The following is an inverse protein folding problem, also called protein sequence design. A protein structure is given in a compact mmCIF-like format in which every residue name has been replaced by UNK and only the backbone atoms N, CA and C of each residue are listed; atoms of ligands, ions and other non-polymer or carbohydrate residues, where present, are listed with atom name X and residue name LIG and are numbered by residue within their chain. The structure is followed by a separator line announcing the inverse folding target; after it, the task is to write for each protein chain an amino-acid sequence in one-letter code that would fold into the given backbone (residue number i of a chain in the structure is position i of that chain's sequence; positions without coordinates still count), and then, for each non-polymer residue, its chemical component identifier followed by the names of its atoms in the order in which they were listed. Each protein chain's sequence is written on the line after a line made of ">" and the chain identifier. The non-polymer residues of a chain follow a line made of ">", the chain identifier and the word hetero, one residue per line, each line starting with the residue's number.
data_IF_210232157216
#
_entry.id   IF_210232157216
#
_cell.length_a   1.000
_cell.length_b   1.000
_cell.length_c   1.000
_cell.angle_alpha   90.00
_cell.angle_beta   90.00
_cell.angle_gamma   90.00
#
_symmetry.space_group_name_H-M   'P 1'
#
loop_
_entity.id
_entity.type
_entity.pdbx_description
1 polymer ?
#
# COMPACT_ATOMS: atom_id res chain seq x y z
N UNK A 1 -32.66 -8.61 0.90
CA UNK A 1 -32.02 -8.68 2.14
C UNK A 1 -31.11 -10.09 1.60
N UNK A 2 -31.41 -11.15 0.54
CA UNK A 2 -30.51 -12.08 0.27
C UNK A 2 -29.38 -11.45 -0.77
N UNK A 3 -29.27 -10.23 -1.66
CA UNK A 3 -28.30 -9.95 -1.88
C UNK A 3 -26.82 -9.44 -0.95
N UNK A 4 -27.52 -8.67 0.11
CA UNK A 4 -27.20 -7.90 1.06
C UNK A 4 -26.25 -9.41 1.70
N UNK A 5 -26.57 -10.26 2.12
CA UNK A 5 -26.09 -11.69 2.83
C UNK A 5 -25.42 -12.13 1.55
N UNK A 6 -25.16 -12.33 0.34
CA UNK A 6 -24.94 -12.79 0.20
C UNK A 6 -23.14 -12.00 -0.51
N UNK A 7 -23.64 -10.57 -0.48
CA UNK A 7 -22.42 -9.74 -0.49
C UNK A 7 -21.48 -9.46 0.61
N UNK A 8 -22.07 -9.87 2.11
CA UNK A 8 -21.14 -10.17 2.78
C UNK A 8 -20.28 -11.67 3.08
N UNK A 9 -20.73 -12.72 2.65
CA UNK A 9 -20.68 -13.53 2.53
C UNK A 9 -19.46 -13.71 1.26
N UNK A 10 -19.14 -13.09 0.01
CA UNK A 10 -18.54 -13.03 -0.78
C UNK A 10 -17.49 -12.19 -0.38
N UNK A 11 -17.56 -11.29 0.51
CA UNK A 11 -16.15 -10.41 1.35
C UNK A 11 -15.26 -11.50 2.78
N UNK A 12 -16.31 -12.18 2.81
CA UNK A 12 -15.67 -13.27 4.27
C UNK A 12 -14.87 -14.07 3.34
N UNK A 13 -15.52 -14.32 2.13
CA UNK A 13 -14.81 -15.09 1.09
C UNK A 13 -13.75 -14.81 1.02
N UNK A 14 -13.13 -13.54 -0.18
CA UNK A 14 -12.13 -13.10 -0.10
C UNK A 14 -11.47 -12.86 0.95
N UNK A 15 -11.82 -12.13 1.92
CA UNK A 15 -10.95 -12.21 3.23
C UNK A 15 -10.21 -13.38 3.71
N UNK A 16 -11.06 -14.48 3.65
CA UNK A 16 -10.34 -15.68 4.25
C UNK A 16 -9.35 -16.28 3.06
N UNK A 17 -9.77 -16.47 1.39
CA UNK A 17 -8.81 -16.58 0.70
C UNK A 17 -7.35 -15.68 0.43
N UNK A 18 -7.84 -14.45 0.73
CA UNK A 18 -6.49 -13.44 0.47
C UNK A 18 -5.58 -13.83 1.53
N UNK A 19 -5.68 -14.15 2.73
CA UNK A 19 -4.95 -14.13 4.23
C UNK A 19 -4.62 -15.69 3.88
N UNK A 20 -5.47 -16.58 4.15
CA UNK A 20 -5.05 -18.22 4.27
C UNK A 20 -4.12 -18.75 2.98
N UNK A 21 -4.49 -18.04 1.75
CA UNK A 21 -4.10 -19.12 0.21
C UNK A 21 -3.02 -17.64 -0.03
N UNK A 22 -3.93 -16.76 -0.94
CA UNK A 22 -3.13 -16.41 -2.10
C UNK A 22 -1.97 -15.69 -1.01
N UNK A 23 -1.94 -14.88 0.29
CA UNK A 23 -0.51 -13.72 0.31
C UNK A 23 0.54 -14.99 0.87
N UNK A 24 0.17 -15.83 1.52
CA UNK A 24 0.84 -17.30 1.54
C UNK A 24 1.50 -17.38 0.61
N UNK A 25 1.07 -17.70 -0.26
CA UNK A 25 1.51 -18.67 -2.01
C UNK A 25 2.65 -17.19 -2.18
N UNK A 26 2.06 -16.36 -2.64
CA UNK A 26 2.67 -15.37 -2.81
C UNK A 26 4.14 -15.07 -2.01
N UNK A 27 3.93 -15.15 -0.80
CA UNK A 27 5.24 -14.96 -0.09
C UNK A 27 6.15 -16.12 -0.42
N UNK A 28 5.76 -17.48 -0.94
CA UNK A 28 6.73 -18.78 -1.16
C UNK A 28 6.99 -18.34 -2.08
N UNK A 29 6.17 -17.97 -3.04
CA UNK A 29 6.86 -17.60 -4.64
C UNK A 29 7.65 -16.73 -4.64
N UNK A 30 8.05 -15.33 -3.99
CA UNK A 30 8.45 -14.45 -3.56
C UNK A 30 9.78 -14.79 -3.08
N UNK A 31 9.78 -15.56 -2.26
CA UNK A 31 10.96 -16.38 -1.94
C UNK A 31 12.15 -17.43 -3.19
N UNK A 32 10.79 -18.46 -3.64
CA UNK A 32 11.34 -18.93 -4.40
C UNK A 32 11.89 -18.56 -5.78
N UNK A 33 11.67 -17.50 -6.24
CA UNK A 33 11.84 -16.96 -7.47
C UNK A 33 12.47 -15.50 -7.38
N UNK A 34 12.36 -14.86 -6.19
CA UNK A 34 13.81 -13.74 -5.94
C UNK A 34 12.74 -12.45 -6.36
N UNK A 35 11.27 -12.39 -6.09
CA UNK A 35 10.36 -11.57 -6.59
C UNK A 35 10.19 -11.12 -5.63
N UNK A 36 9.86 -9.90 -5.47
CA UNK A 36 9.93 -8.38 -4.79
C UNK A 36 8.23 -7.77 -4.83
N UNK A 37 7.15 -8.26 -4.14
CA UNK A 37 5.94 -7.69 -4.43
C UNK A 37 6.09 -6.54 -3.45
N UNK A 38 5.92 -5.55 -4.30
CA UNK A 38 5.94 -4.29 -3.56
C UNK A 38 4.83 -3.60 -2.71
N UNK A 39 3.62 -4.15 -3.29
CA UNK A 39 2.53 -3.74 -2.69
C UNK A 39 1.79 -4.66 -1.36
N UNK A 40 2.91 -5.72 -1.12
CA UNK A 40 2.90 -6.56 -0.26
C UNK A 40 2.95 -6.51 1.09
N UNK A 41 2.74 -5.76 2.21
CA UNK A 41 2.66 -5.61 2.93
C UNK A 41 3.58 -5.11 3.51
N UNK A 42 4.36 -3.87 2.94
CA UNK A 42 5.30 -2.81 3.00
C UNK A 42 5.45 -2.11 4.47
N UNK A 43 6.34 -2.41 5.57
CA UNK A 43 5.90 -2.40 6.57
C UNK A 43 7.59 -1.58 6.98
N UNK A 44 7.34 -0.29 7.21
CA UNK A 44 8.74 0.87 7.43
C UNK A 44 9.67 -0.07 8.45
N UNK A 45 10.82 -0.50 8.39
CA UNK A 45 11.75 -0.70 9.56
C UNK A 45 11.82 0.75 10.62
N UNK A 46 11.99 0.12 11.71
CA UNK A 46 12.15 1.18 13.02
C UNK A 46 13.50 2.04 12.60
N UNK A 47 14.57 2.78 11.68
CA UNK A 47 14.94 2.48 11.48
C UNK A 47 14.71 3.99 9.82
N UNK A 48 13.40 3.48 9.26
CA UNK A 48 12.98 4.08 8.44
C UNK A 48 11.95 5.14 8.45
N UNK A 49 11.53 5.60 9.87
CA UNK A 49 10.76 6.55 10.68
C UNK A 49 10.61 7.98 9.25
N UNK A 50 9.96 7.49 8.22
CA UNK A 50 9.43 8.40 7.36
C UNK A 50 8.41 9.72 8.28
N UNK A 51 8.87 10.14 8.87
CA UNK A 51 7.88 12.06 9.83
C UNK A 51 6.97 11.21 10.93
N UNK A 52 7.63 11.69 11.86
CA UNK A 52 6.06 12.12 13.03
C UNK A 52 4.72 11.60 12.84
N UNK A 53 4.21 12.18 11.46
CA UNK A 53 2.81 12.64 10.83
C UNK A 53 2.35 11.37 10.38
N UNK A 54 2.99 10.71 10.43
CA UNK A 54 2.48 8.94 9.26
C UNK A 54 1.17 8.73 10.56
N UNK A 55 1.36 8.35 12.11
CA UNK A 55 0.34 7.99 12.72
C UNK A 55 -0.74 8.70 12.50
N UNK A 56 -0.83 10.03 12.93
CA UNK A 56 -1.56 10.53 12.55
C UNK A 56 -2.87 10.54 11.50
N UNK A 57 -2.38 10.39 10.59
CA UNK A 57 -3.20 10.39 9.26
C UNK A 57 -4.01 8.74 9.04
N UNK A 58 -3.67 7.42 9.49
CA UNK A 58 -4.13 6.85 9.00
C UNK A 58 -4.48 5.44 10.22
N UNK A 59 -5.66 5.43 10.17
CA UNK A 59 -6.08 4.03 11.30
C UNK A 59 -6.39 2.80 10.82
N UNK A 60 -5.86 2.73 9.43
CA UNK A 60 -5.78 0.98 8.71
C UNK A 60 -4.71 0.88 8.43
N UNK A 61 -4.38 -0.09 8.89
CA UNK A 61 -2.73 -1.06 8.48
C UNK A 61 -2.36 -1.04 6.92
N UNK A 62 -3.57 -1.26 6.12
CA UNK A 62 -3.81 -1.50 4.60
C UNK A 62 -2.92 0.16 3.97
N UNK A 63 -3.83 0.80 4.85
CA UNK A 63 -3.80 2.09 4.37
C UNK A 63 -2.22 2.86 4.81
N UNK A 64 -1.78 2.61 5.73
CA UNK A 64 -0.07 2.47 6.23
C UNK A 64 0.69 1.87 5.26
N UNK A 65 0.67 0.51 5.01
CA UNK A 65 1.30 -0.20 4.16
C UNK A 65 1.74 0.58 2.58
N UNK A 66 0.30 1.52 2.27
CA UNK A 66 0.85 1.94 0.39
C UNK A 66 1.10 3.49 0.97
N UNK A 67 1.10 3.97 2.07
CA UNK A 67 1.49 5.34 2.25
C UNK A 67 2.83 5.21 2.27
N UNK A 68 3.53 4.04 3.50
CA UNK A 68 5.01 3.94 3.45
C UNK A 68 5.76 3.75 2.15
N UNK A 69 5.15 2.98 1.28
CA UNK A 69 5.31 2.46 0.12
C UNK A 69 6.03 4.00 -0.07
N UNK A 70 4.37 4.46 -1.14
CA UNK A 70 4.95 6.03 -1.51
C UNK A 70 5.92 6.94 -0.80
N UNK A 71 5.94 7.16 0.33
CA UNK A 71 7.30 7.55 1.04
C UNK A 71 8.33 7.30 0.88
N UNK A 72 8.33 5.87 0.56
CA UNK A 72 9.60 4.98 0.53
C UNK A 72 9.97 5.29 -0.89
N UNK A 73 9.14 5.24 -2.07
CA UNK A 73 9.50 5.60 -3.38
C UNK A 73 9.98 7.40 -3.08
N UNK A 74 8.98 8.14 -2.93
CA UNK A 74 9.80 9.52 -2.96
C UNK A 74 10.66 10.02 -2.32
N UNK A 75 11.11 9.18 -1.22
CA UNK A 75 12.36 9.63 -0.66
C UNK A 75 13.34 9.24 -1.57
N UNK A 76 13.44 8.43 -2.60
CA UNK A 76 14.33 8.47 -3.23
C UNK A 76 15.00 9.49 -4.56
N UNK A 77 13.16 10.28 -4.75
CA UNK A 77 13.45 11.33 -5.45
C UNK A 77 14.70 12.52 -4.78
N UNK A 78 15.46 13.27 -5.61
CA UNK A 78 16.43 14.15 -5.26
C UNK A 78 15.86 15.21 -4.32
N UNK A 79 14.54 15.69 -5.40
CA UNK A 79 13.92 16.93 -4.91
C UNK A 79 13.00 16.69 -3.52
N UNK A 80 12.87 15.82 -3.32
CA UNK A 80 11.84 15.30 -1.94
C UNK A 80 12.45 15.93 -1.38
N UNK A 81 11.09 16.64 0.30
CA UNK A 81 9.91 16.48 -0.33
C UNK A 81 9.50 17.68 -1.44
N UNK A 82 10.33 18.96 -1.52
CA UNK A 82 9.76 19.63 -2.76
C UNK A 82 9.41 19.09 -4.36
N UNK A 83 8.16 19.63 -4.72
CA UNK A 83 7.78 18.70 -6.10
C UNK A 83 8.20 20.27 -7.07
N UNK A 84 8.18 21.21 -6.50
CA UNK A 84 8.05 22.62 -7.25
C UNK A 84 8.58 22.66 -8.60
N UNK A 85 8.01 22.77 -9.87
CA UNK A 85 8.45 23.25 -11.37
C UNK A 85 8.18 21.66 -11.73
N UNK A 86 7.74 21.03 -10.85
CA UNK A 86 7.61 19.17 -11.69
C UNK A 86 6.47 19.50 -12.20
N UNK A 87 6.36 18.16 -13.28
CA UNK A 87 4.73 17.61 -13.74
C UNK A 87 5.08 16.04 -12.69
N UNK A 88 3.74 15.53 -11.98
CA UNK A 88 3.39 14.32 -11.73
C UNK A 88 2.80 13.48 -12.32
N UNK A 89 3.45 12.40 -12.78
CA UNK A 89 2.48 11.16 -13.60
C UNK A 89 2.20 10.01 -12.71
N UNK A 90 1.58 9.81 -11.99
CA UNK A 90 0.82 8.38 -11.56
C UNK A 90 0.39 7.31 -12.19
N UNK A 91 1.35 6.12 -13.07
CA UNK A 91 0.83 5.32 -14.02
C UNK A 91 -0.05 3.78 -13.23
N UNK A 92 -1.33 3.17 -13.26
CA UNK A 92 -1.82 2.50 -12.28
C UNK A 92 -2.23 3.23 -11.08
N UNK A 93 -2.91 4.42 -11.12
CA UNK A 93 -2.94 5.07 -9.91
C UNK A 93 -4.32 4.75 -9.29
N UNK A 94 -4.79 3.52 -9.39
CA UNK A 94 -6.39 2.90 -9.05
C UNK A 94 -7.35 3.76 -8.70
N UNK A 95 -7.61 4.06 -7.43
CA UNK A 95 -8.30 5.37 -6.71
C UNK A 95 -7.26 6.81 -6.58
N UNK A 96 -6.51 6.92 -6.72
CA UNK A 96 -5.54 8.25 -6.90
C UNK A 96 -4.97 8.68 -5.83
N UNK A 97 -5.03 7.43 -4.41
CA UNK A 97 -4.44 7.69 -3.69
C UNK A 97 -2.97 7.87 -2.90
N UNK A 98 -2.27 7.84 -4.20
CA UNK A 98 -0.93 7.96 -4.21
C UNK A 98 -1.17 9.78 -4.59
N UNK A 99 -1.48 10.55 -5.78
CA UNK A 99 -1.26 11.99 -5.80
C UNK A 99 -2.27 12.63 -4.72
N UNK A 100 -3.28 11.91 -4.09
CA UNK A 100 -3.69 12.60 -2.92
C UNK A 100 -2.73 12.75 -1.43
N UNK A 101 -1.85 11.82 -1.62
CA UNK A 101 -0.92 11.75 -0.28
C UNK A 101 -0.21 12.92 -0.97
N UNK A 102 0.92 13.06 -2.10
CA UNK A 102 1.85 13.71 -2.26
C UNK A 102 0.85 15.47 -2.01
N UNK A 103 -0.03 15.71 -3.05
CA UNK A 103 -0.64 17.22 -2.81
C UNK A 103 -1.16 17.76 -1.77
N UNK A 104 -1.09 17.25 -1.07
CA UNK A 104 -1.35 17.14 0.79
C UNK A 104 -0.41 18.60 1.74
#
# INVERSE_FOLDING_TARGET
>A
MFDYLIGILSRLYYFMFDRLILYPLLRLAAAKFNIRFMNLGYHCSAVETFFPFFELFTKDDDCKANIALYEKTLSLCPKYPSFEGLKLLEVGCGQCGGIDWILR
#
